data_IF_930457401486
#
_entry.id   IF_930457401486
#
_cell.length_a   1.000
_cell.length_b   1.000
_cell.length_c   1.000
_cell.angle_alpha   90.00
_cell.angle_beta   90.00
_cell.angle_gamma   90.00
#
_symmetry.space_group_name_H-M   'P 1'
#
loop_
_entity.id
_entity.type
_entity.pdbx_description
1 polymer ?
#
# COMPACT_ATOMS: atom_id res chain seq x y z
N UNK A 1 17.59 22.55 23.26
CA UNK A 1 16.45 22.32 23.74
C UNK A 1 15.76 20.98 22.42
N UNK A 2 15.74 19.97 23.52
CA UNK A 2 15.12 18.58 22.31
C UNK A 2 14.19 18.19 23.56
N UNK A 3 12.73 17.84 22.72
CA UNK A 3 11.75 17.60 23.59
C UNK A 3 11.37 15.91 22.79
N UNK A 4 11.51 15.05 24.18
CA UNK A 4 11.37 13.50 23.56
C UNK A 4 9.92 13.41 23.66
N UNK A 5 9.07 13.47 22.41
CA UNK A 5 7.48 12.62 22.57
C UNK A 5 7.73 11.47 22.76
N UNK A 6 7.83 10.79 23.80
CA UNK A 6 7.09 9.21 23.47
C UNK A 6 5.39 8.72 23.55
N UNK A 7 5.13 8.18 22.36
CA UNK A 7 4.13 8.05 22.32
C UNK A 7 3.84 6.78 22.17
N UNK A 8 3.20 5.91 23.61
CA UNK A 8 3.28 4.19 23.18
C UNK A 8 1.31 4.49 22.94
N UNK A 9 1.21 3.71 22.02
CA UNK A 9 -0.10 3.27 21.31
C UNK A 9 -0.57 2.19 21.52
N UNK A 10 -1.76 2.97 22.40
CA UNK A 10 -2.80 1.59 22.94
C UNK A 10 -4.42 1.64 22.02
N UNK A 11 -5.05 0.48 22.10
CA UNK A 11 -5.97 0.39 20.63
C UNK A 11 -7.56 0.88 21.48
N UNK A 12 -7.38 2.14 21.78
CA UNK A 12 -9.23 2.92 21.62
C UNK A 12 -8.80 4.50 21.71
N UNK A 13 -9.80 4.97 21.25
CA UNK A 13 -9.56 6.85 20.82
C UNK A 13 -10.77 6.94 21.74
N UNK A 14 -10.32 7.47 23.07
CA UNK A 14 -10.99 8.21 23.57
C UNK A 14 -10.55 8.42 25.44
N UNK A 15 -9.60 9.16 25.21
CA UNK A 15 -9.00 9.94 26.42
C UNK A 15 -7.25 9.90 26.34
N UNK A 16 -6.88 10.85 25.88
CA UNK A 16 -5.58 11.45 26.05
C UNK A 16 -5.06 12.41 26.87
N UNK A 17 -4.54 11.78 28.19
CA UNK A 17 -4.28 12.72 29.51
C UNK A 17 -2.86 13.07 29.15
N UNK A 18 -2.42 14.68 29.47
CA UNK A 18 -1.23 14.82 29.23
C UNK A 18 -0.39 14.94 30.37
N UNK A 19 0.73 14.60 30.64
CA UNK A 19 1.42 14.18 32.44
C UNK A 19 2.95 15.59 32.37
N UNK A 20 2.62 16.36 32.58
CA UNK A 20 3.79 17.48 32.71
C UNK A 20 4.51 17.00 34.05
N UNK A 21 6.29 16.74 33.98
CA UNK A 21 6.64 16.22 35.38
C UNK A 21 8.18 17.47 35.00
N UNK A 22 8.61 18.19 35.61
CA UNK A 22 9.51 19.39 35.86
C UNK A 22 11.26 18.47 36.39
N UNK A 23 12.03 18.72 35.12
CA UNK A 23 13.22 18.05 35.27
C UNK A 23 13.67 18.66 36.29
N UNK A 24 14.54 17.97 37.75
CA UNK A 24 15.73 18.17 38.50
C UNK A 24 16.12 16.95 39.94
N UNK A 25 17.08 16.39 39.29
CA UNK A 25 17.80 15.65 40.24
C UNK A 25 18.66 14.48 39.25
N UNK A 26 19.66 14.07 39.54
CA UNK A 26 21.03 13.55 38.80
C UNK A 26 20.94 12.04 39.07
N UNK A 27 21.79 11.11 37.53
CA UNK A 27 22.34 10.22 37.84
C UNK A 27 23.18 9.76 39.37
N UNK A 28 21.99 8.40 39.57
CA UNK A 28 23.86 7.58 40.23
C UNK A 28 22.38 6.99 41.88
N UNK A 29 23.01 5.42 41.72
CA UNK A 29 22.40 4.57 42.63
C UNK A 29 21.34 3.68 42.00
N UNK A 30 20.54 2.91 41.44
CA UNK A 30 19.71 1.91 42.06
C UNK A 30 20.06 0.37 42.00
N UNK A 31 21.00 0.12 43.21
CA UNK A 31 20.72 -1.29 43.64
C UNK A 31 19.46 -1.45 43.77
N UNK A 32 19.03 -3.27 43.58
CA UNK A 32 18.14 -4.23 44.03
C UNK A 32 16.53 -3.74 45.00
N UNK A 33 15.75 -3.42 44.80
CA UNK A 33 14.08 -4.18 45.06
C UNK A 33 13.12 -4.28 44.35
N UNK A 34 13.44 -5.84 44.66
CA UNK A 34 11.53 -6.30 43.38
C UNK A 34 10.39 -6.54 44.71
N UNK A 35 9.90 -5.03 44.45
CA UNK A 35 8.73 -5.14 44.78
C UNK A 35 7.30 -6.02 44.45
N UNK A 36 7.14 -7.15 44.89
CA UNK A 36 6.31 -7.77 44.29
C UNK A 36 4.60 -6.94 43.89
N UNK A 37 4.11 -6.39 43.03
CA UNK A 37 2.87 -6.36 42.48
C UNK A 37 2.01 -7.32 41.96
N UNK A 38 1.13 -7.89 43.18
CA UNK A 38 -0.03 -8.46 42.82
C UNK A 38 -0.88 -8.45 41.77
N UNK A 39 -1.09 -8.41 40.99
CA UNK A 39 -2.39 -8.46 39.78
C UNK A 39 -3.34 -9.36 40.01
N UNK A 40 -4.55 -8.54 40.75
CA UNK A 40 -5.68 -9.46 40.48
C UNK A 40 -6.45 -9.82 39.43
N UNK A 41 -6.74 -11.03 39.22
CA UNK A 41 -7.04 -11.77 38.11
C UNK A 41 -8.58 -11.06 38.11
N UNK A 42 -8.97 -10.57 36.62
CA UNK A 42 -10.47 -10.35 36.61
C UNK A 42 -11.38 -11.97 36.30
N UNK A 43 -12.63 -11.99 35.96
CA UNK A 43 -13.13 -13.57 36.15
C UNK A 43 -13.33 -13.66 34.80
N UNK A 44 -13.16 -14.81 34.42
CA UNK A 44 -12.88 -15.22 33.02
C UNK A 44 -14.79 -15.50 32.67
N UNK A 45 -15.09 -15.10 31.33
CA UNK A 45 -16.00 -15.00 30.86
C UNK A 45 -16.04 -15.90 29.59
N UNK A 46 -16.80 -17.22 29.86
CA UNK A 46 -17.22 -18.36 29.29
C UNK A 46 -17.35 -18.03 27.41
N UNK A 47 -17.28 -18.71 26.70
CA UNK A 47 -17.16 -18.78 25.60
C UNK A 47 -18.74 -19.11 24.91
N UNK A 48 -18.87 -18.17 24.76
CA UNK A 48 -21.12 -18.53 23.55
C UNK A 48 -20.62 -19.04 22.31
N UNK A 49 -21.39 -19.80 22.47
CA UNK A 49 -21.22 -20.98 21.12
C UNK A 49 -21.22 -20.05 20.08
N UNK A 50 -20.36 -20.18 18.56
CA UNK A 50 -20.37 -20.07 17.06
C UNK A 50 -21.36 -20.78 16.40
N UNK A 51 -22.45 -20.56 16.57
CA UNK A 51 -23.65 -20.97 15.18
C UNK A 51 -23.04 -20.68 14.17
N UNK A 52 -22.98 -21.78 13.64
CA UNK A 52 -22.41 -21.92 12.13
C UNK A 52 -23.38 -21.39 10.94
N UNK A 53 -22.85 -20.66 10.23
CA UNK A 53 -23.67 -19.60 9.15
C UNK A 53 -23.44 -20.82 7.99
N UNK A 54 -24.39 -20.99 7.43
CA UNK A 54 -24.77 -21.67 6.31
C UNK A 54 -24.25 -21.29 5.15
N UNK A 55 -23.62 -21.75 4.19
CA UNK A 55 -23.22 -20.87 3.10
C UNK A 55 -24.36 -20.80 1.75
N UNK A 56 -24.49 -19.04 1.25
CA UNK A 56 -25.73 -19.29 0.33
C UNK A 56 -25.17 -19.99 -0.78
N UNK A 57 -26.57 -20.46 -1.22
CA UNK A 57 -26.35 -21.68 -2.88
C UNK A 57 -25.81 -21.15 -4.22
N UNK A 58 -24.94 -22.20 -4.47
CA UNK A 58 -24.83 -22.11 -5.74
C UNK A 58 -26.07 -21.48 -6.93
N UNK A 59 -25.38 -20.34 -7.66
CA UNK A 59 -26.06 -19.85 -9.13
C UNK A 59 -26.26 -20.96 -9.97
N UNK A 60 -27.20 -21.53 -10.03
CA UNK A 60 -27.81 -22.97 -11.12
C UNK A 60 -27.47 -21.80 -12.45
N UNK A 61 -27.03 -22.18 -13.04
CA UNK A 61 -27.29 -22.28 -14.42
C UNK A 61 -28.68 -22.35 -15.23
N UNK A 62 -29.04 -20.87 -15.36
CA UNK A 62 -30.15 -21.21 -16.02
C UNK A 62 -30.28 -20.76 -17.74
N UNK A 63 -31.05 -21.32 -18.48
CA UNK A 63 -31.04 -21.26 -20.11
C UNK A 63 -31.43 -19.84 -20.54
N UNK A 64 -30.51 -19.36 -21.96
CA UNK A 64 -30.73 -18.18 -22.20
C UNK A 64 -31.95 -18.81 -23.60
N UNK A 65 -33.23 -18.38 -23.41
CA UNK A 65 -34.10 -18.02 -24.14
C UNK A 65 -34.09 -16.72 -24.92
N UNK A 66 -34.14 -17.34 -26.28
CA UNK A 66 -34.23 -16.48 -27.53
C UNK A 66 -35.89 -15.63 -27.09
N UNK A 67 -35.40 -14.11 -27.35
CA UNK A 67 -36.52 -13.47 -27.28
C UNK A 67 -36.32 -12.01 -28.12
N UNK A 68 -37.25 -11.59 -29.16
CA UNK A 68 -36.76 -11.01 -30.56
C UNK A 68 -36.71 -9.94 -30.64
N UNK A 69 -36.12 -9.32 -32.09
CA UNK A 69 -35.47 -8.05 -32.74
C UNK A 69 -36.78 -6.95 -32.61
N UNK A 70 -36.87 -5.86 -32.34
CA UNK A 70 -37.70 -4.55 -32.71
C UNK A 70 -36.68 -3.56 -33.68
N UNK A 71 -37.22 -3.14 -34.62
CA UNK A 71 -36.22 -2.50 -35.33
C UNK A 71 -36.49 -0.73 -35.13
N UNK A 72 -35.52 -0.71 -35.97
CA UNK A 72 -35.38 1.49 -36.43
C UNK A 72 -35.89 2.16 -36.13
N UNK A 73 -34.68 3.20 -35.52
CA UNK A 73 -34.93 4.22 -35.73
C UNK A 73 -34.02 5.06 -36.57
N UNK A 74 -34.49 5.46 -37.42
CA UNK A 74 -33.30 5.91 -39.02
C UNK A 74 -33.22 7.47 -38.24
N UNK A 75 -31.78 7.50 -38.62
CA UNK A 75 -31.45 8.85 -38.88
C UNK A 75 -32.08 10.06 -40.05
N UNK A 76 -32.16 11.26 -39.08
CA UNK A 76 -32.39 12.25 -39.45
C UNK A 76 -31.58 13.64 -39.60
N UNK A 77 -31.55 14.69 -40.15
CA UNK A 77 -29.91 15.01 -40.92
C UNK A 77 -29.83 16.61 -39.97
N UNK A 78 -28.19 16.50 -40.05
CA UNK A 78 -27.08 17.98 -39.73
C UNK A 78 -28.21 19.02 -40.22
N UNK A 79 -27.91 20.52 -39.51
CA UNK A 79 -27.87 21.98 -40.23
C UNK A 79 -26.85 22.65 -39.18
N UNK A 80 -26.21 23.58 -40.24
CA UNK A 80 -25.21 24.17 -39.81
C UNK A 80 -24.80 25.45 -38.94
N UNK A 81 -23.39 25.69 -38.28
CA UNK A 81 -23.64 26.81 -37.85
C UNK A 81 -23.48 27.30 -36.54
N UNK A 82 -22.66 27.37 -35.54
CA UNK A 82 -22.54 27.23 -33.98
C UNK A 82 -20.68 27.53 -33.83
N UNK A 83 -19.81 28.51 -34.55
CA UNK A 83 -18.71 28.57 -34.01
C UNK A 83 -18.75 28.35 -32.38
N UNK A 84 -18.67 27.28 -31.77
CA UNK A 84 -18.40 27.38 -30.16
C UNK A 84 -16.89 26.81 -30.59
N UNK A 85 -16.25 27.89 -30.37
CA UNK A 85 -14.38 27.75 -29.96
C UNK A 85 -14.83 26.69 -28.89
N UNK A 86 -14.30 25.64 -29.21
CA UNK A 86 -13.86 24.08 -28.08
C UNK A 86 -13.04 24.76 -27.28
N UNK A 87 -12.82 25.90 -25.81
CA UNK A 87 -12.50 25.77 -25.38
C UNK A 87 -12.27 24.30 -24.79
N UNK A 88 -10.90 23.82 -25.01
CA UNK A 88 -9.88 23.10 -24.56
C UNK A 88 -9.47 23.32 -23.10
N UNK A 89 -10.25 22.35 -22.15
CA UNK A 89 -9.87 23.05 -20.86
C UNK A 89 -9.47 22.05 -20.56
N UNK A 90 -8.01 22.54 -21.30
CA UNK A 90 -6.47 21.44 -20.60
C UNK A 90 -6.85 21.11 -19.20
N UNK A 91 -6.43 20.12 -18.55
CA UNK A 91 -6.42 19.72 -17.37
C UNK A 91 -5.40 20.13 -17.02
N UNK A 92 -5.18 21.82 -16.36
CA UNK A 92 -3.98 21.62 -15.64
C UNK A 92 -3.55 21.84 -14.55
N UNK A 93 -3.41 20.20 -13.97
CA UNK A 93 -2.95 20.22 -12.73
C UNK A 93 -1.53 20.49 -12.36
N UNK A 94 -1.61 21.30 -11.43
CA UNK A 94 -0.10 21.23 -10.96
C UNK A 94 1.20 21.15 -11.25
N UNK A 95 1.50 20.77 -12.65
CA UNK A 95 2.85 20.66 -13.12
C UNK A 95 3.65 21.87 -13.83
N UNK A 96 4.65 21.92 -13.83
CA UNK A 96 5.57 22.81 -14.11
C UNK A 96 5.59 22.75 -15.42
N UNK A 97 5.66 23.06 -16.67
CA UNK A 97 5.59 23.06 -17.88
C UNK A 97 7.16 22.28 -18.43
N UNK A 98 7.82 23.08 -17.95
CA UNK A 98 9.07 23.35 -18.13
C UNK A 98 10.17 22.47 -17.30
N UNK A 99 10.88 21.62 -17.19
CA UNK A 99 11.88 21.20 -16.47
C UNK A 99 13.19 21.12 -16.83
N UNK A 100 14.36 21.89 -16.25
CA UNK A 100 15.73 22.13 -16.22
C UNK A 100 16.33 21.19 -16.51
N UNK A 101 17.07 21.09 -17.30
CA UNK A 101 18.54 19.90 -17.79
C UNK A 101 19.66 20.65 -17.11
N UNK A 102 20.24 19.66 -15.92
CA UNK A 102 21.28 19.93 -15.13
C UNK A 102 22.39 19.28 -16.10
N UNK A 103 23.91 19.85 -16.07
CA UNK A 103 24.71 19.28 -15.72
C UNK A 103 25.41 18.39 -15.05
N UNK A 104 26.80 17.97 -14.58
CA UNK A 104 27.51 16.87 -14.44
C UNK A 104 27.85 17.54 -13.11
N UNK A 105 28.09 18.65 -13.41
CA UNK A 105 28.31 19.85 -11.75
C UNK A 105 27.26 19.94 -11.19
N UNK A 106 25.95 19.77 -11.49
CA UNK A 106 24.59 20.26 -10.71
C UNK A 106 24.16 21.75 -11.19
N UNK A 107 25.16 22.07 -12.22
CA UNK A 107 24.66 23.67 -12.81
C UNK A 107 23.57 23.42 -14.07
N UNK A 108 22.44 24.46 -14.32
CA UNK A 108 21.33 24.45 -14.84
C UNK A 108 22.18 24.54 -16.39
N UNK A 109 22.11 23.44 -17.80
CA UNK A 109 22.30 23.93 -18.70
C UNK A 109 21.91 25.00 -19.73
N UNK A 110 20.95 25.82 -19.39
CA UNK A 110 19.98 26.80 -19.78
C UNK A 110 18.82 26.09 -20.77
N UNK A 111 19.19 24.71 -20.43
CA UNK A 111 17.86 23.67 -21.76
C UNK A 111 17.23 23.62 -20.89
N UNK A 112 15.54 23.64 -21.54
CA UNK A 112 14.26 22.78 -20.88
C UNK A 112 13.91 22.13 -21.78
N UNK A 113 13.34 21.01 -21.39
CA UNK A 113 12.37 19.81 -21.33
C UNK A 113 11.23 20.16 -20.57
N UNK A 114 9.99 20.27 -22.07
CA UNK A 114 8.62 19.73 -21.70
C UNK A 114 8.62 19.10 -20.58
N UNK A 115 7.65 18.87 -19.72
CA UNK A 115 7.16 17.92 -18.58
C UNK A 115 6.41 16.84 -19.60
N UNK A 116 6.56 15.75 -19.87
CA UNK A 116 5.81 14.56 -20.45
C UNK A 116 4.76 14.40 -19.79
N UNK A 117 3.72 14.31 -21.01
CA UNK A 117 2.23 13.93 -19.64
C UNK A 117 2.25 13.19 -18.68
N UNK A 118 3.44 12.02 -18.99
CA UNK A 118 3.07 10.97 -18.42
C UNK A 118 3.31 11.26 -16.84
N UNK A 119 3.43 12.99 -16.17
CA UNK A 119 3.58 13.34 -15.11
C UNK A 119 2.11 13.36 -14.67
N UNK A 120 1.56 13.55 -15.95
CA UNK A 120 0.29 14.26 -14.94
C UNK A 120 -1.52 13.08 -14.75
N UNK A 121 -0.62 12.03 -15.06
CA UNK A 121 -1.24 10.86 -14.98
C UNK A 121 -2.15 10.48 -14.14
N UNK A 122 -3.02 9.92 -13.67
CA UNK A 122 -3.68 9.32 -12.06
C UNK A 122 -3.25 8.64 -11.75
N UNK A 123 -2.57 9.37 -10.02
CA UNK A 123 -1.77 8.21 -9.46
C UNK A 123 -2.57 7.31 -8.87
N UNK A 124 -2.99 5.84 -8.90
CA UNK A 124 -3.57 4.98 -8.61
C UNK A 124 -2.63 3.90 -7.46
N UNK A 125 -2.52 3.87 -6.44
CA UNK A 125 -2.25 3.38 -5.41
C UNK A 125 -1.99 1.89 -5.17
N UNK A 126 -3.83 1.91 -4.95
CA UNK A 126 -4.21 0.51 -5.44
C UNK A 126 -3.93 -0.23 -6.12
N UNK A 127 -4.15 0.28 -7.69
CA UNK A 127 -3.57 -0.98 -8.78
C UNK A 127 -2.30 -0.83 -8.81
N UNK A 128 -1.15 0.29 -8.70
CA UNK A 128 0.22 -0.58 -8.45
C UNK A 128 0.37 -1.04 -7.53
N UNK A 129 -0.44 -1.49 -6.33
CA UNK A 129 -0.20 -2.62 -5.39
C UNK A 129 -0.35 -3.78 -5.67
N UNK A 130 -1.46 -3.74 -6.18
CA UNK A 130 -2.59 -5.33 -6.59
C UNK A 130 -1.31 -5.79 -8.00
N UNK A 131 -1.17 -4.64 -8.86
CA UNK A 131 -0.44 -5.12 -10.05
C UNK A 131 1.61 -5.74 -9.34
N UNK A 132 2.16 -4.55 -8.88
CA UNK A 132 2.89 -5.15 -8.33
C UNK A 132 3.03 -6.57 -7.39
N UNK A 133 1.84 -6.76 -6.38
CA UNK A 133 2.18 -8.54 -6.13
C UNK A 133 1.93 -9.11 -7.13
N UNK A 134 1.01 -9.19 -8.37
CA UNK A 134 0.91 -10.20 -9.25
C UNK A 134 2.30 -10.00 -9.95
N UNK A 135 2.28 -9.54 -10.49
CA UNK A 135 4.15 -9.33 -11.11
C UNK A 135 5.13 -10.19 -10.24
N UNK A 136 5.60 -9.47 -8.96
CA UNK A 136 6.14 -10.23 -8.02
C UNK A 136 6.12 -11.83 -7.89
N UNK A 137 4.53 -12.07 -7.89
CA UNK A 137 4.59 -13.64 -7.87
C UNK A 137 5.13 -14.50 -9.30
N UNK A 138 5.14 -13.71 -10.30
CA UNK A 138 5.91 -14.55 -11.66
C UNK A 138 7.27 -14.76 -11.18
N UNK A 139 8.15 -13.95 -10.49
CA UNK A 139 9.72 -14.31 -10.13
C UNK A 139 10.11 -15.74 -9.41
N UNK A 140 8.73 -16.43 -8.82
CA UNK A 140 8.95 -17.53 -7.84
C UNK A 140 9.35 -18.88 -8.53
N UNK A 141 10.22 -19.33 -8.19
CA UNK A 141 10.58 -20.83 -8.12
C UNK A 141 9.29 -21.74 -7.76
N UNK A 142 9.07 -22.77 -8.52
CA UNK A 142 8.35 -23.80 -7.92
C UNK A 142 9.04 -24.76 -6.57
N UNK A 143 8.44 -24.86 -5.27
CA UNK A 143 9.29 -25.95 -4.68
C UNK A 143 8.06 -26.92 -4.20
N UNK A 144 8.76 -28.41 -4.34
CA UNK A 144 7.49 -29.45 -3.81
C UNK A 144 8.55 -30.65 -2.86
N UNK A 145 7.81 -31.08 -2.27
CA UNK A 145 8.40 -32.72 -1.30
C UNK A 145 8.68 -33.64 -2.16
N UNK A 146 9.43 -34.05 -1.84
CA UNK A 146 9.49 -35.72 -2.42
C UNK A 146 7.90 -36.34 -2.59
N UNK A 147 7.66 -37.03 -3.71
CA UNK A 147 6.29 -38.04 -4.01
C UNK A 147 6.37 -39.51 -2.68
N UNK A 148 7.58 -39.69 -2.47
CA UNK A 148 7.76 -40.68 -2.23
C UNK A 148 7.98 -40.89 -0.73
N UNK A 149 7.98 -39.27 -0.03
CA UNK A 149 8.62 -39.56 1.08
C UNK A 149 7.52 -39.79 2.27
N UNK A 150 7.92 -40.53 2.75
CA UNK A 150 6.83 -41.08 3.87
C UNK A 150 6.34 -42.21 3.65
N UNK A 151 6.67 -42.77 2.19
CA UNK A 151 6.23 -43.72 1.88
C UNK A 151 6.69 -45.10 0.91
N UNK A 152 8.02 -44.49 1.50
CA UNK A 152 9.08 -45.94 1.13
C UNK A 152 9.14 -46.97 2.63
N UNK A 153 8.40 -47.12 3.53
CA UNK A 153 8.35 -47.79 4.24
C UNK A 153 7.08 -49.02 4.52
N UNK A 154 7.62 -50.05 4.22
CA UNK A 154 6.35 -51.03 4.75
C UNK A 154 5.70 -51.31 6.23
N UNK A 155 4.58 -50.75 6.37
CA UNK A 155 3.56 -50.74 7.19
C UNK A 155 2.42 -51.16 7.40
N UNK A 156 1.98 -51.82 8.31
CA UNK A 156 0.52 -51.75 8.40
C UNK A 156 -0.04 -51.98 9.09
N UNK A 157 -1.14 -51.91 9.57
CA UNK A 157 -2.40 -51.24 10.87
C UNK A 157 -2.43 -52.47 11.71
N UNK A 158 -2.00 -53.01 12.59
CA UNK A 158 -1.97 -53.83 13.83
C UNK A 158 -4.16 -54.36 13.93
N UNK A 159 -4.61 -53.04 13.78
CA UNK A 159 -5.93 -53.43 13.54
C UNK A 159 -6.67 -53.26 15.73
N UNK A 160 -7.45 -53.72 15.92
CA UNK A 160 -7.94 -53.39 17.07
C UNK A 160 -7.40 -54.50 17.69
N UNK A 161 -7.33 -55.17 19.55
CA UNK A 161 -7.17 -55.92 20.18
C UNK A 161 -5.99 -55.87 20.58
N UNK A 162 -4.94 -54.73 20.68
CA UNK A 162 -3.86 -54.49 21.08
C UNK A 162 -3.91 -53.17 21.74
N UNK A 163 -3.09 -52.89 22.83
CA UNK A 163 -3.47 -51.87 24.14
C UNK A 163 -2.28 -50.53 22.79
N UNK A 164 -2.98 -50.16 21.95
CA UNK A 164 -2.08 -49.53 20.84
C UNK A 164 -3.06 -49.02 19.70
N UNK A 165 -2.59 -47.33 19.46
CA UNK A 165 -3.29 -46.74 18.49
C UNK A 165 -3.46 -47.77 17.02
N UNK A 166 -4.76 -47.80 15.90
CA UNK A 166 -4.75 -48.21 14.88
C UNK A 166 -4.00 -47.26 13.81
N UNK A 167 -2.86 -46.89 14.26
CA UNK A 167 -1.86 -46.41 13.29
C UNK A 167 -1.33 -47.37 12.65
N UNK A 168 -0.65 -47.29 10.85
CA UNK A 168 -0.16 -48.33 10.12
C UNK A 168 1.29 -48.21 11.07
N UNK A 169 1.72 -49.76 11.21
CA UNK A 169 3.22 -49.98 12.00
C UNK A 169 4.27 -50.40 11.15
N UNK A 170 5.48 -49.67 11.11
CA UNK A 170 6.51 -50.79 10.61
C UNK A 170 7.03 -52.36 11.21
N UNK A 171 6.83 -53.09 10.24
CA UNK A 171 6.99 -54.80 10.09
C UNK A 171 8.56 -54.77 10.20
N UNK A 172 8.34 -56.55 10.79
CA UNK A 172 9.73 -56.69 11.47
C UNK A 172 10.26 -56.36 13.02
N UNK A 173 10.99 -56.79 13.23
CA UNK A 173 12.04 -57.02 14.51
C UNK A 173 13.10 -56.41 14.41
N UNK A 174 14.28 -56.62 15.66
CA UNK A 174 15.32 -56.38 15.95
C UNK A 174 16.00 -54.73 15.42
N UNK A 175 14.54 -53.72 15.72
CA UNK A 175 15.26 -52.46 15.14
C UNK A 175 14.48 -51.52 16.12
N UNK A 176 15.29 -50.69 16.35
CA UNK A 176 14.44 -49.56 17.04
C UNK A 176 13.06 -49.20 16.09
N UNK A 177 13.20 -49.09 14.93
CA UNK A 177 12.56 -48.50 14.17
C UNK A 177 10.82 -49.42 14.02
N UNK A 178 11.17 -50.53 14.18
CA UNK A 178 9.99 -51.91 13.90
C UNK A 178 9.11 -51.63 15.07
N UNK A 179 7.70 -51.65 14.53
CA UNK A 179 6.35 -51.99 15.78
C UNK A 179 6.27 -50.47 15.98
N UNK A 180 7.28 -48.92 15.33
CA UNK A 180 6.82 -47.81 15.03
C UNK A 180 5.69 -47.05 14.26
N UNK A 181 4.77 -46.43 14.51
CA UNK A 181 3.86 -45.19 13.62
C UNK A 181 4.91 -44.85 12.47
N UNK A 182 3.63 -45.40 11.31
CA UNK A 182 4.22 -44.64 9.97
C UNK A 182 3.23 -44.53 9.13
N UNK A 183 3.27 -43.54 7.68
CA UNK A 183 2.00 -42.96 6.97
C UNK A 183 1.77 -41.73 7.21
N UNK A 184 0.97 -41.48 8.51
CA UNK A 184 0.16 -40.56 9.36
C UNK A 184 0.97 -39.47 9.36
N UNK A 185 0.71 -38.52 9.00
CA UNK A 185 0.91 -36.84 9.41
C UNK A 185 1.33 -36.67 10.85
N UNK A 186 0.57 -37.25 11.44
CA UNK A 186 0.63 -37.26 12.80
C UNK A 186 2.47 -37.84 13.45
N UNK A 187 2.73 -39.15 12.50
CA UNK A 187 3.95 -39.62 12.68
C UNK A 187 5.34 -39.30 12.55
N UNK A 188 6.29 -39.32 13.32
CA UNK A 188 7.67 -39.04 13.24
C UNK A 188 8.39 -39.83 11.58
N UNK A 189 8.66 -39.22 10.52
CA UNK A 189 8.92 -39.63 9.90
C UNK A 189 7.97 -40.15 8.61
N UNK A 190 6.77 -39.88 9.19
CA UNK A 190 5.60 -39.83 8.04
C UNK A 190 5.26 -39.03 7.00
N UNK A 191 4.42 -39.46 6.49
CA UNK A 191 4.21 -38.27 5.05
C UNK A 191 3.25 -36.98 5.83
N UNK A 192 3.57 -35.76 5.20
CA UNK A 192 2.57 -34.46 5.45
C UNK A 192 0.93 -34.30 4.91
N UNK A 193 0.10 -33.96 5.70
CA UNK A 193 -1.09 -33.85 4.85
C UNK A 193 -1.07 -32.68 4.06
N UNK A 194 -1.60 -33.13 2.69
CA UNK A 194 -1.35 -32.41 1.37
C UNK A 194 0.06 -31.64 0.92
N UNK A 195 0.48 -32.72 0.60
CA UNK A 195 2.30 -32.19 0.28
C UNK A 195 2.38 -31.67 -0.95
N UNK A 196 3.22 -30.13 -0.49
CA UNK A 196 3.01 -29.22 -1.61
C UNK A 196 3.71 -29.97 -3.34
N UNK A 197 2.58 -29.39 -4.13
CA UNK A 197 2.93 -30.23 -5.79
C UNK A 197 3.86 -28.94 -6.49
N UNK A 198 4.24 -29.28 -7.44
CA UNK A 198 5.03 -28.61 -8.28
C UNK A 198 4.32 -27.71 -9.16
N UNK A 199 2.37 -28.75 -9.31
CA UNK A 199 1.55 -28.09 -10.43
C UNK A 199 0.30 -26.87 -9.67
N UNK A 200 1.15 -26.16 -8.33
CA UNK A 200 0.44 -24.90 -8.08
C UNK A 200 0.52 -24.16 -8.84
N UNK A 201 -0.48 -22.85 -8.90
CA UNK A 201 -0.23 -21.82 -9.96
C UNK A 201 0.36 -20.91 -9.18
N UNK A 202 1.62 -20.78 -9.70
CA UNK A 202 2.95 -19.90 -9.06
C UNK A 202 2.57 -18.62 -10.20
N UNK A 203 2.02 -18.62 -10.89
CA UNK A 203 2.28 -17.47 -11.72
C UNK A 203 0.79 -16.70 -11.91
N UNK A 204 0.81 -15.67 -12.60
CA UNK A 204 -0.32 -14.77 -12.36
C UNK A 204 -0.35 -13.70 -13.88
N UNK A 205 -0.77 -14.37 -15.00
CA UNK A 205 -1.37 -13.11 -15.96
C UNK A 205 -1.74 -12.07 -15.80
N UNK A 206 -1.89 -10.61 -15.97
CA UNK A 206 -1.81 -9.70 -15.69
C UNK A 206 -2.24 -8.75 -16.95
N UNK A 207 -3.05 -7.78 -16.88
CA UNK A 207 -3.30 -7.49 -18.24
C UNK A 207 -2.72 -6.42 -18.18
N UNK A 208 -2.15 -6.33 -19.75
CA UNK A 208 -1.15 -5.48 -20.33
C UNK A 208 -1.46 -3.91 -19.74
N UNK A 209 -3.01 -3.49 -20.31
CA UNK A 209 -3.62 -2.05 -20.14
C UNK A 209 -3.17 -1.51 -18.39
N UNK A 210 -3.74 -2.43 -17.58
CA UNK A 210 -3.58 -2.18 -16.15
C UNK A 210 -2.20 -2.42 -15.88
N UNK A 211 -1.01 -3.13 -16.28
CA UNK A 211 0.36 -2.78 -16.07
C UNK A 211 0.85 -1.72 -16.51
N UNK A 212 0.70 -1.30 -17.94
CA UNK A 212 1.26 0.29 -18.12
C UNK A 212 0.28 1.30 -17.50
N UNK A 213 -1.06 1.32 -17.05
CA UNK A 213 -1.64 2.25 -16.03
C UNK A 213 -0.61 2.13 -14.74
N UNK A 214 -0.48 0.97 -14.02
CA UNK A 214 0.41 1.09 -13.08
C UNK A 214 1.83 1.47 -13.24
N UNK A 215 2.51 1.60 -14.18
CA UNK A 215 3.74 2.16 -14.32
C UNK A 215 3.69 3.45 -14.78
N UNK A 216 2.56 4.38 -15.44
CA UNK A 216 2.17 5.52 -15.29
C UNK A 216 1.85 6.33 -14.35
N UNK A 217 1.48 5.73 -13.88
CA UNK A 217 1.26 6.02 -12.26
C UNK A 217 2.34 6.37 -11.30
N UNK A 218 3.36 5.57 -11.59
CA UNK A 218 4.42 5.31 -10.68
C UNK A 218 5.39 6.34 -10.81
N UNK A 219 5.40 6.85 -12.42
CA UNK A 219 6.34 8.09 -13.39
C UNK A 219 5.76 9.21 -12.34
N UNK A 220 4.22 9.38 -12.85
CA UNK A 220 3.58 10.35 -12.14
C UNK A 220 4.20 10.89 -10.46
N UNK A 221 3.68 9.67 -9.66
CA UNK A 221 4.21 9.53 -8.40
C UNK A 221 5.77 10.31 -8.05
N UNK A 222 6.84 9.93 -8.67
CA UNK A 222 7.88 10.41 -8.75
C UNK A 222 8.31 11.35 -8.76
N UNK A 223 7.05 12.13 -9.70
CA UNK A 223 7.20 13.46 -10.01
C UNK A 223 6.71 14.76 -8.86
N UNK A 224 6.51 14.21 -7.88
CA UNK A 224 5.70 14.81 -6.78
C UNK A 224 6.60 15.01 -5.49
N UNK A 225 7.14 15.51 -5.30
CA UNK A 225 7.90 15.67 -3.74
C UNK A 225 7.23 14.94 -2.60
N UNK A 226 6.24 15.29 -2.06
CA UNK A 226 5.73 15.11 -1.49
C UNK A 226 5.62 13.25 -0.94
N UNK A 227 5.33 12.87 -2.29
CA UNK A 227 5.00 11.30 -2.10
C UNK A 227 6.60 10.51 -2.52
N UNK A 228 8.22 11.25 -2.80
CA UNK A 228 9.01 11.34 -2.46
C UNK A 228 9.89 10.69 -1.06
N UNK A 229 8.86 12.00 -0.54
CA UNK A 229 9.96 12.31 0.73
C UNK A 229 9.16 11.33 1.95
N UNK A 230 7.43 10.94 1.49
CA UNK A 230 6.97 9.94 2.05
C UNK A 230 7.33 8.32 2.51
N UNK A 231 8.31 8.04 0.78
CA UNK A 231 8.54 6.64 1.09
C UNK A 231 10.30 6.67 1.74
N UNK A 232 10.21 7.61 2.17
CA UNK A 232 11.77 7.75 2.44
C UNK A 232 13.11 7.80 1.67
N UNK A 233 13.33 8.68 1.11
CA UNK A 233 14.36 9.32 0.28
C UNK A 233 14.73 10.56 0.60
N UNK A 234 15.73 11.12 0.92
CA UNK A 234 16.48 12.08 1.29
C UNK A 234 16.84 13.08 0.12
N UNK A 235 15.70 14.14 -0.24
CA UNK A 235 15.84 15.02 -0.87
C UNK A 235 15.83 17.01 -0.48
N UNK A 236 15.89 16.47 0.56
CA UNK A 236 16.04 18.16 0.87
C UNK A 236 17.08 19.28 0.33
N UNK A 237 18.26 18.30 -0.11
CA UNK A 237 19.21 19.36 -0.66
C UNK A 237 18.97 19.62 -2.79
N UNK A 238 17.84 18.59 -3.26
CA UNK A 238 17.74 17.98 -4.32
C UNK A 238 17.20 20.11 -5.23
N UNK A 239 18.13 20.06 -6.26
CA UNK A 239 17.57 21.28 -7.53
C UNK A 239 16.02 21.54 -7.42
N UNK A 240 15.32 20.56 -8.07
CA UNK A 240 14.06 20.15 -8.56
C UNK A 240 13.81 18.76 -8.81
N UNK A 241 12.81 18.34 -9.03
CA UNK A 241 11.76 17.08 -8.99
C UNK A 241 10.80 17.13 -9.94
N UNK A 242 10.96 16.46 -10.81
CA UNK A 242 11.56 15.46 -11.82
C UNK A 242 13.31 15.92 -11.75
N UNK A 243 14.16 15.38 -11.48
CA UNK A 243 15.67 15.30 -11.98
C UNK A 243 15.90 15.09 -13.23
N UNK A 244 16.26 15.94 -13.82
CA UNK A 244 16.98 15.60 -15.56
C UNK A 244 18.30 15.89 -15.87
N UNK A 245 19.74 15.23 -16.22
CA UNK A 245 20.88 15.39 -16.57
C UNK A 245 21.08 15.28 -17.88
N UNK A 246 21.79 15.81 -18.53
CA UNK A 246 22.39 15.87 -19.76
C UNK A 246 23.01 14.49 -20.26
N UNK A 247 22.60 13.92 -21.21
CA UNK A 247 22.57 12.55 -22.11
C UNK A 247 24.25 12.21 -21.69
N UNK A 248 25.07 13.20 -21.54
CA UNK A 248 26.63 12.95 -21.45
C UNK A 248 27.18 11.44 -20.45
N UNK A 249 25.66 11.81 -19.33
CA UNK A 249 26.63 10.63 -18.09
C UNK A 249 25.84 9.51 -18.82
N UNK A 250 25.67 9.13 -20.25
CA UNK A 250 25.28 7.86 -20.70
C UNK A 250 26.37 7.42 -20.91
N UNK A 251 27.80 7.95 -21.06
CA UNK A 251 28.87 7.82 -21.83
C UNK A 251 29.93 7.12 -20.69
N UNK A 252 29.29 7.45 -18.72
CA UNK A 252 30.47 7.31 -18.31
C UNK A 252 30.88 5.67 -18.17
N UNK A 253 31.99 5.55 -17.97
CA UNK A 253 32.45 4.32 -17.56
C UNK A 253 33.16 3.61 -16.54
N UNK A 254 33.50 4.67 -15.54
CA UNK A 254 34.10 4.59 -14.41
C UNK A 254 33.09 4.93 -13.52
N UNK A 255 33.42 3.82 -12.20
CA UNK A 255 32.45 3.90 -11.01
C UNK A 255 32.74 5.13 -10.07
N UNK A 256 33.83 6.12 -10.68
CA UNK A 256 34.66 6.95 -10.05
C UNK A 256 33.48 8.11 -10.40
N UNK A 257 33.49 8.21 -11.70
CA UNK A 257 32.85 9.43 -12.47
C UNK A 257 31.18 9.34 -11.78
N UNK A 258 30.48 8.05 -11.68
CA UNK A 258 29.20 8.01 -11.20
C UNK A 258 29.05 8.28 -9.72
N UNK A 259 29.93 7.82 -9.18
CA UNK A 259 30.11 8.69 -7.63
C UNK A 259 29.84 10.07 -7.84
N UNK A 260 31.04 10.76 -8.26
CA UNK A 260 31.58 12.20 -8.64
C UNK A 260 29.96 12.84 -8.65
N UNK A 261 29.18 12.08 -9.76
CA UNK A 261 27.68 13.02 -10.34
C UNK A 261 26.81 12.92 -9.28
N UNK A 262 26.98 11.56 -8.27
CA UNK A 262 25.90 11.37 -7.27
C UNK A 262 26.20 12.52 -6.09
N UNK A 263 27.06 12.97 -6.00
CA UNK A 263 27.89 13.68 -5.10
C UNK A 263 27.69 15.55 -5.06
N UNK A 264 27.93 15.57 -6.64
CA UNK A 264 27.33 17.10 -7.23
C UNK A 264 26.00 17.20 -7.34
N UNK A 265 25.32 16.17 -7.34
CA UNK A 265 23.82 16.43 -7.68
C UNK A 265 22.91 16.00 -6.28
N UNK A 266 24.03 16.31 -5.11
CA UNK A 266 23.17 16.15 -3.88
C UNK A 266 22.28 14.83 -3.61
N UNK A 267 22.68 13.78 -4.55
CA UNK A 267 21.97 11.87 -4.32
C UNK A 267 22.66 11.49 -3.15
N UNK A 268 23.44 11.90 -3.13
CA UNK A 268 24.90 10.81 -2.34
C UNK A 268 23.91 10.66 -1.29
N UNK A 269 23.30 11.53 -0.24
CA UNK A 269 23.12 11.30 0.86
C UNK A 269 21.58 10.26 0.79
N UNK A 270 20.99 10.14 -0.13
CA UNK A 270 20.24 8.80 -0.47
C UNK A 270 21.09 7.32 -0.57
N UNK A 271 22.08 7.41 -1.03
CA UNK A 271 22.80 6.04 -1.20
C UNK A 271 23.68 6.20 -0.31
N UNK A 272 24.54 7.01 0.49
CA UNK A 272 24.71 6.34 2.09
C UNK A 272 23.81 6.27 2.92
N UNK A 273 22.67 6.32 3.12
CA UNK A 273 21.26 5.80 3.52
C UNK A 273 21.01 4.55 3.25
N UNK A 274 21.05 4.30 2.33
CA UNK A 274 20.67 3.16 1.12
C UNK A 274 22.30 1.80 1.94
N UNK A 275 23.72 2.88 1.81
CA UNK A 275 24.45 1.58 1.99
C UNK A 275 24.73 1.56 3.75
N UNK A 276 24.24 2.11 4.62
CA UNK A 276 24.57 2.37 5.97
C UNK A 276 23.61 1.28 6.33
N UNK A 277 22.23 1.25 5.70
CA UNK A 277 21.14 0.05 6.00
C UNK A 277 21.24 -1.23 5.78
N UNK A 278 22.31 -1.68 5.00
CA UNK A 278 22.72 -2.96 5.16
C UNK A 278 23.26 -3.40 6.70
N UNK A 279 22.53 -4.32 6.51
CA UNK A 279 22.29 -5.45 7.96
C UNK A 279 21.94 -6.96 7.38
N UNK A 280 22.18 -8.12 8.60
CA UNK A 280 21.97 -9.15 8.10
C UNK A 280 20.49 -9.27 8.34
N UNK A 281 19.92 -10.05 7.44
CA UNK A 281 19.14 -10.55 7.30
C UNK A 281 18.21 -11.92 8.53
N UNK A 282 17.34 -11.14 9.40
CA UNK A 282 16.70 -12.65 10.19
C UNK A 282 16.20 -13.73 9.68
N UNK A 283 16.14 -14.45 10.52
CA UNK A 283 15.12 -15.77 9.96
C UNK A 283 15.92 -16.91 9.02
N UNK A 284 15.70 -17.67 8.17
CA UNK A 284 16.08 -18.91 7.78
C UNK A 284 16.73 -18.76 5.97
N UNK A 285 16.68 -16.93 5.77
CA UNK A 285 17.12 -16.38 4.57
C UNK A 285 18.79 -16.58 4.69
N UNK A 286 19.44 -16.30 5.84
CA UNK A 286 21.05 -16.23 5.45
C UNK A 286 21.28 -17.85 4.85
N UNK A 287 20.64 -18.81 5.22
CA UNK A 287 20.97 -20.31 4.46
C UNK A 287 20.96 -20.65 3.32
N UNK A 288 19.90 -19.39 2.19
CA UNK A 288 19.85 -19.53 1.46
C UNK A 288 19.76 -18.15 0.26
N UNK A 289 21.00 -18.06 0.38
CA UNK A 289 21.66 -17.28 -0.05
C UNK A 289 21.07 -15.81 -0.18
N UNK A 290 20.55 -14.93 0.96
CA UNK A 290 19.57 -13.75 1.06
C UNK A 290 20.20 -13.34 2.27
N UNK A 291 21.59 -13.38 3.22
CA UNK A 291 22.08 -12.99 3.45
C UNK A 291 22.09 -11.45 3.88
N UNK A 292 22.52 -10.63 3.18
CA UNK A 292 21.80 -9.33 3.49
C UNK A 292 20.71 -8.41 3.18
N UNK A 293 20.15 -7.26 4.00
CA UNK A 293 18.94 -6.43 3.47
C UNK A 293 19.28 -4.81 3.37
N UNK A 294 18.99 -4.05 2.28
CA UNK A 294 19.48 -2.64 2.44
C UNK A 294 18.26 -2.29 1.86
N UNK A 295 18.36 -0.74 1.77
CA UNK A 295 17.21 -0.06 1.37
C UNK A 295 17.59 0.22 0.07
N UNK A 296 16.46 0.69 -1.01
CA UNK A 296 16.60 1.16 -2.33
C UNK A 296 16.81 2.35 -2.23
N UNK A 297 17.93 2.48 -3.18
CA UNK A 297 17.86 4.13 -3.02
C UNK A 297 17.72 4.67 -4.50
N UNK A 298 18.23 5.75 -5.31
CA UNK A 298 17.55 6.60 -6.47
C UNK A 298 17.99 5.38 -7.50
N UNK A 299 16.95 5.50 -8.56
CA UNK A 299 16.92 5.11 -10.09
C UNK A 299 17.23 5.98 -11.05
N UNK A 300 18.26 5.59 -11.44
CA UNK A 300 18.52 5.98 -13.08
C UNK A 300 18.29 5.58 -14.26
N UNK A 301 16.95 5.94 -14.96
CA UNK A 301 16.62 6.10 -16.06
C UNK A 301 17.54 6.68 -17.23
N UNK A 302 17.86 5.82 -18.33
CA UNK A 302 18.73 6.33 -19.68
C UNK A 302 17.93 5.93 -20.78
N UNK A 303 18.35 6.35 -22.02
CA UNK A 303 18.14 5.53 -23.69
C UNK A 303 18.82 4.64 -23.54
N UNK A 304 20.04 5.15 -24.27
CA UNK A 304 21.23 4.12 -24.65
C UNK A 304 22.22 4.09 -23.19
N UNK A 305 22.92 2.73 -24.25
CA UNK A 305 23.79 2.72 -22.41
C UNK A 305 25.08 2.48 -22.94
N UNK A 306 25.70 3.91 -23.16
CA UNK A 306 27.22 4.03 -23.63
C UNK A 306 28.31 3.62 -22.12
N UNK A 307 27.85 2.80 -21.29
CA UNK A 307 28.89 2.30 -20.57
C UNK A 307 27.74 2.65 -18.84
N UNK A 308 27.13 3.50 -18.61
CA UNK A 308 26.03 3.58 -17.95
C UNK A 308 25.83 2.64 -16.84
N UNK A 309 25.67 1.30 -17.45
CA UNK A 309 24.80 0.12 -16.71
C UNK A 309 26.34 -0.20 -15.91
N UNK A 310 27.62 -0.43 -16.53
CA UNK A 310 28.44 -0.91 -15.61
C UNK A 310 28.72 -0.12 -14.58
N UNK A 311 29.03 1.62 -15.46
CA UNK A 311 29.71 2.45 -13.81
C UNK A 311 28.75 2.92 -12.71
N UNK A 312 27.33 2.30 -12.77
CA UNK A 312 26.41 2.60 -11.68
C UNK A 312 26.09 1.26 -11.06
N UNK A 313 26.54 -0.11 -11.43
CA UNK A 313 25.91 -1.12 -10.81
C UNK A 313 26.67 -1.95 -9.67
N UNK A 314 27.80 -1.40 -9.40
CA UNK A 314 28.74 -0.97 -8.39
C UNK A 314 28.12 -0.65 -6.54
N UNK A 315 27.10 0.34 -7.53
CA UNK A 315 26.94 1.58 -5.80
C UNK A 315 25.81 0.76 -5.22
N UNK A 316 25.42 1.03 -3.79
CA UNK A 316 25.07 0.40 -3.28
C UNK A 316 23.75 0.99 -3.05
N UNK A 317 22.38 0.54 -3.46
CA UNK A 317 21.70 1.12 -3.43
C UNK A 317 20.81 1.46 -4.75
N UNK A 318 21.75 2.20 -5.47
CA UNK A 318 21.47 2.59 -6.81
C UNK A 318 20.76 1.07 -7.92
N UNK A 319 19.99 1.69 -8.57
CA UNK A 319 19.45 1.15 -9.84
C UNK A 319 19.37 1.47 -11.23
N UNK A 320 19.95 0.86 -12.12
CA UNK A 320 19.24 1.56 -13.60
C UNK A 320 18.67 0.97 -14.46
N UNK A 321 17.68 1.53 -15.15
CA UNK A 321 16.55 0.81 -15.85
C UNK A 321 16.79 1.62 -17.12
N UNK A 322 16.82 0.80 -17.89
CA UNK A 322 16.18 2.09 -19.69
C UNK A 322 15.08 2.09 -19.82
N UNK A 323 14.44 3.48 -20.34
CA UNK A 323 13.20 4.03 -20.84
C UNK A 323 12.58 2.99 -21.66
N UNK A 324 13.37 2.74 -22.26
CA UNK A 324 11.97 1.49 -22.93
C UNK A 324 11.42 0.11 -22.16
N UNK A 325 12.38 -0.09 -21.16
CA UNK A 325 11.98 -1.47 -20.55
C UNK A 325 11.62 -0.91 -19.14
N UNK A 326 10.74 -0.34 -19.07
CA UNK A 326 10.09 0.60 -17.76
C UNK A 326 9.80 -1.21 -17.02
N UNK A 327 10.00 -1.02 -15.56
CA UNK A 327 9.67 -1.92 -14.84
C UNK A 327 8.89 -1.62 -13.98
N UNK A 328 7.87 -1.97 -13.42
CA UNK A 328 7.29 -1.53 -12.27
C UNK A 328 7.86 -2.27 -10.73
N UNK A 329 8.25 -3.15 -11.03
CA UNK A 329 9.01 -3.85 -9.60
C UNK A 329 10.18 -2.89 -9.42
N UNK A 330 10.48 -2.11 -10.40
CA UNK A 330 12.11 -0.83 -10.10
C UNK A 330 11.29 0.07 -9.74
N UNK A 331 10.05 0.78 -10.27
CA UNK A 331 9.84 1.80 -10.02
C UNK A 331 9.23 2.22 -8.77
N UNK A 332 7.98 0.96 -8.47
CA UNK A 332 7.41 0.94 -6.79
C UNK A 332 7.75 -0.11 -6.43
N UNK A 333 9.10 -0.30 -6.08
CA UNK A 333 9.85 -1.43 -5.02
C UNK A 333 8.77 -1.96 -4.08
N UNK A 334 8.09 -2.78 -3.24
CA UNK A 334 7.10 -3.08 -2.80
C UNK A 334 5.79 -2.67 -2.76
N UNK A 335 5.12 -2.56 -4.16
CA UNK A 335 4.03 -1.42 -4.38
C UNK A 335 3.85 -0.47 -4.01
N UNK A 336 5.31 0.36 -3.21
CA UNK A 336 4.72 1.90 -2.83
C UNK A 336 5.45 2.76 -3.79
N UNK A 337 4.77 3.68 -4.18
CA UNK A 337 4.73 5.13 -4.98
C UNK A 337 6.19 5.60 -4.53
N UNK A 338 6.35 6.38 -5.37
CA UNK A 338 7.18 8.07 -4.75
C UNK A 338 8.76 7.40 -4.87
N UNK A 339 9.18 6.36 -5.47
CA UNK A 339 10.73 6.04 -5.24
C UNK A 339 11.42 7.46 -6.59
N UNK A 340 12.71 7.66 -6.09
CA UNK A 340 13.51 8.48 -6.56
C UNK A 340 14.20 8.50 -7.68
N UNK A 341 13.78 9.02 -8.65
CA UNK A 341 14.00 8.35 -9.81
C UNK A 341 14.96 9.72 -10.43
N UNK A 342 16.63 9.44 -11.02
CA UNK A 342 16.82 10.79 -12.23
C UNK A 342 17.06 10.11 -13.35
N UNK A 343 16.92 11.06 -14.48
CA UNK A 343 16.27 10.75 -15.58
C UNK A 343 17.51 11.22 -16.28
N UNK A 344 18.07 10.88 -17.62
CA UNK A 344 18.96 11.06 -18.63
C UNK A 344 18.08 12.29 -19.45
N UNK A 345 18.50 13.36 -19.96
CA UNK A 345 17.59 14.62 -21.02
C UNK A 345 16.77 13.34 -21.84
N UNK A 346 17.79 12.52 -22.94
CA UNK A 346 17.34 11.86 -24.00
C UNK A 346 15.46 10.56 -23.50
N UNK A 347 16.10 10.15 -22.32
CA UNK A 347 15.28 9.19 -21.95
C UNK A 347 14.04 9.90 -21.26
N UNK A 348 14.00 11.03 -20.79
CA UNK A 348 12.77 12.20 -20.42
C UNK A 348 12.12 13.26 -21.47
N UNK A 349 12.66 13.13 -22.41
CA UNK A 349 11.73 13.16 -23.99
C UNK A 349 11.18 11.95 -24.85
N UNK A 350 11.81 10.78 -24.35
CA UNK A 350 11.30 10.18 -25.47
C UNK A 350 10.12 9.21 -24.23
N UNK A 351 9.70 9.28 -23.42
CA UNK A 351 8.56 9.23 -22.61
C UNK A 351 7.04 9.18 -23.36
N UNK A 352 7.02 10.73 -23.63
CA UNK A 352 5.75 11.11 -24.70
C UNK A 352 5.26 10.17 -26.09
N UNK A 353 6.71 9.76 -26.74
CA UNK A 353 6.20 8.54 -27.79
C UNK A 353 6.10 7.40 -26.90
N UNK A 354 6.80 6.95 -25.93
CA UNK A 354 6.22 5.58 -25.68
C UNK A 354 5.05 5.77 -24.45
N UNK A 355 4.64 6.79 -24.09
CA UNK A 355 2.89 6.69 -23.52
C UNK A 355 2.36 7.75 -23.91
N UNK A 356 2.20 8.36 -24.81
CA UNK A 356 1.37 9.19 -25.87
C UNK A 356 1.11 10.63 -24.52
N UNK A 357 0.36 11.34 -25.57
CA UNK A 357 -0.17 12.48 -24.52
C UNK A 357 -1.73 12.24 -24.80
N UNK A 358 -2.38 13.45 -24.00
CA UNK A 358 -3.76 13.22 -23.30
C UNK A 358 -4.49 13.25 -24.90
N UNK A 359 -3.86 14.02 -25.88
CA UNK A 359 -4.43 14.25 -27.50
C UNK A 359 -4.02 13.30 -28.67
N UNK A 360 -2.24 13.13 -28.30
CA UNK A 360 -2.14 12.13 -29.29
C UNK A 360 -1.28 10.59 -28.46
N UNK A 361 -2.15 9.67 -28.96
CA UNK A 361 -2.07 8.08 -28.37
C UNK A 361 -0.47 7.85 -29.17
N UNK A 362 0.00 6.79 -28.06
CA UNK A 362 1.79 6.33 -28.16
C UNK A 362 1.87 5.99 -29.26
N UNK A 363 3.08 6.03 -29.58
CA UNK A 363 3.58 5.57 -31.10
C UNK A 363 3.96 3.95 -30.58
N UNK A 364 4.66 3.73 -29.98
CA UNK A 364 5.43 2.57 -29.60
C UNK A 364 4.30 1.67 -28.98
N UNK A 365 3.47 1.92 -28.02
CA UNK A 365 1.94 0.78 -27.25
C UNK A 365 0.75 0.85 -28.08
N UNK A 366 0.86 -0.03 -28.98
CA UNK A 366 -0.59 -0.57 -29.65
C UNK A 366 -1.26 -0.25 -29.03
N UNK A 367 -2.17 -0.04 -29.17
CA UNK A 367 -3.67 0.45 -28.12
C UNK A 367 -3.38 0.77 -26.95
N UNK A 368 -2.69 1.48 -26.21
CA UNK A 368 -2.65 2.10 -25.96
C UNK A 368 -3.52 3.42 -25.69
N UNK A 369 -4.14 3.86 -24.35
CA UNK A 369 -4.66 5.34 -24.44
C UNK A 369 -4.30 5.80 -23.48
N UNK A 370 -3.88 6.78 -23.29
CA UNK A 370 -3.84 7.33 -21.76
C UNK A 370 -4.89 7.72 -20.64
N UNK A 371 -4.29 7.40 -19.66
CA UNK A 371 -5.09 7.03 -18.13
C UNK A 371 -6.45 8.49 -17.85
N UNK A 372 -7.57 9.00 -18.24
CA UNK A 372 -7.85 9.96 -17.64
C UNK A 372 -8.48 10.22 -16.66
N UNK A 373 -8.38 10.75 -15.23
CA UNK A 373 -8.47 11.81 -14.33
C UNK A 373 -10.06 11.49 -14.71
N UNK A 374 -10.36 11.09 -13.30
CA UNK A 374 -12.29 11.00 -12.79
C UNK A 374 -12.27 11.93 -12.68
N UNK A 375 -11.90 12.52 -11.65
CA UNK A 375 -11.58 14.68 -10.88
C UNK A 375 -10.19 14.96 -11.73
N UNK A 376 -10.80 15.75 -12.91
CA UNK A 376 -10.50 16.69 -13.01
C UNK A 376 -9.30 17.73 -12.23
N UNK A 377 -9.68 18.30 -11.30
CA UNK A 377 -9.08 18.76 -9.81
C UNK A 377 -9.67 18.15 -8.62
N UNK A 378 -8.07 17.34 -8.52
CA UNK A 378 -8.53 16.90 -6.84
C UNK A 378 -8.44 17.93 -5.81
N UNK A 379 -8.16 19.38 -5.66
CA UNK A 379 -7.78 19.75 -4.65
C UNK A 379 -9.84 19.71 -4.14
N UNK A 380 -10.22 19.21 -3.26
CA UNK A 380 -11.49 19.21 -3.09
C UNK A 380 -12.03 20.35 -1.92
N UNK A 381 -10.55 20.76 -1.36
CA UNK A 381 -10.41 21.90 -0.46
C UNK A 381 -10.74 23.15 -1.10
N UNK A 382 -10.67 23.71 -2.23
CA UNK A 382 -11.08 24.50 -3.38
C UNK A 382 -12.54 24.17 -3.40
N UNK A 383 -12.81 23.15 -3.91
CA UNK A 383 -14.02 22.83 -4.22
C UNK A 383 -15.15 23.80 -3.45
N UNK A 384 -15.00 22.84 -2.15
CA UNK A 384 -16.09 22.79 -1.36
C UNK A 384 -15.81 24.20 -0.50
N UNK A 385 -15.10 25.23 -0.76
CA UNK A 385 -14.94 27.17 -0.73
C UNK A 385 -15.45 27.64 -1.66
N UNK A 386 -15.80 26.96 -2.78
CA UNK A 386 -16.00 28.08 -4.11
C UNK A 386 -17.25 28.80 -3.76
N UNK A 387 -17.12 29.58 -4.32
CA UNK A 387 -18.61 30.77 -3.61
C UNK A 387 -19.68 30.07 -4.75
N UNK A 388 -19.88 29.27 -5.47
CA UNK A 388 -21.41 28.55 -5.68
C UNK A 388 -21.40 27.81 -5.30
N UNK A 389 -20.74 26.92 -4.07
CA UNK A 389 -20.61 26.08 -2.98
C UNK A 389 -21.38 26.55 -1.73
N UNK A 390 -20.69 27.52 -1.54
CA UNK A 390 -21.04 28.58 -0.55
C UNK A 390 -22.23 29.33 -0.24
N UNK A 391 -22.55 29.93 -1.77
CA UNK A 391 -24.14 30.28 -1.70
C UNK A 391 -25.05 29.03 -2.10
N UNK A 392 -25.24 27.96 -2.30
CA UNK A 392 -25.64 27.15 -2.27
C UNK A 392 -26.21 26.42 -0.63
N UNK A 393 -24.85 26.76 -0.09
CA UNK A 393 -24.86 25.78 1.19
C UNK A 393 -25.84 26.77 2.10
N UNK A 394 -26.70 25.63 2.94
CA UNK A 394 -27.32 25.94 4.21
C UNK A 394 -26.24 26.25 4.88
N UNK A 395 -26.78 27.01 6.09
CA UNK A 395 -25.40 27.53 7.38
C UNK A 395 -25.15 26.30 8.53
N UNK A 396 -24.78 25.43 8.52
CA UNK A 396 -24.74 24.28 9.57
C UNK A 396 -24.88 25.22 10.79
N UNK A 397 -26.22 24.20 11.58
CA UNK A 397 -26.79 23.94 12.47
C UNK A 397 -25.91 23.87 13.56
N UNK A 398 -25.55 24.34 14.40
CA UNK A 398 -24.64 24.13 15.59
C UNK A 398 -25.66 23.79 17.10
N UNK A 399 -26.87 23.02 16.46
CA UNK A 399 -26.92 22.27 17.76
C UNK A 399 -26.38 21.08 18.29
N UNK A 400 -26.11 21.09 19.64
CA UNK A 400 -25.08 20.79 20.07
C UNK A 400 -26.37 19.55 21.03
N UNK A 401 -26.40 18.11 20.76
CA UNK A 401 -26.74 17.39 21.22
C UNK A 401 -26.23 16.91 22.44
N UNK A 402 -26.25 17.15 23.47
CA UNK A 402 -26.16 17.50 24.80
C UNK A 402 -27.04 15.91 25.13
N UNK A 403 -26.25 14.83 25.69
CA UNK A 403 -27.20 13.75 26.71
C UNK A 403 -27.94 14.48 27.68
N UNK A 404 -29.32 14.48 27.42
CA UNK A 404 -29.92 15.08 28.44
C UNK A 404 -30.13 14.09 29.78
N UNK A 405 -29.78 14.63 31.33
CA UNK A 405 -30.08 13.22 32.30
C UNK A 405 -31.53 13.31 32.03
N UNK A 406 -31.92 11.97 32.00
CA UNK A 406 -33.15 11.71 32.18
C UNK A 406 -33.38 11.13 33.63
N UNK A 407 -34.16 12.81 34.17
CA UNK A 407 -34.27 12.63 35.89
C UNK A 407 -35.66 12.08 35.91
N UNK A 408 -36.15 11.13 37.32
CA UNK A 408 -37.00 10.48 37.54
C UNK A 408 -38.26 11.49 38.07
N UNK A 409 -39.46 11.55 37.27
CA UNK A 409 -40.30 12.91 37.51
C UNK A 409 -41.09 12.37 38.92
N UNK A 410 -41.20 11.13 39.62
CA UNK A 410 -41.54 10.70 40.89
C UNK A 410 -40.91 11.88 41.64
N UNK A 411 -39.75 12.07 41.94
CA UNK A 411 -38.63 12.69 42.78
C UNK A 411 -38.78 14.00 42.28
N UNK A 412 -38.72 14.52 41.53
CA UNK A 412 -38.74 15.82 40.86
C UNK A 412 -39.96 16.55 40.15
N UNK A 413 -40.58 17.09 41.16
CA UNK A 413 -41.93 17.67 40.82
C UNK A 413 -41.91 18.54 39.92
N UNK A 414 -40.89 19.18 39.86
CA UNK A 414 -40.66 19.87 38.36
C UNK A 414 -40.76 19.31 36.94
N UNK A 415 -40.42 18.40 36.67
CA UNK A 415 -40.42 17.18 35.94
C UNK A 415 -41.63 16.53 35.56
N UNK A 416 -41.98 16.14 36.97
CA UNK A 416 -43.72 16.20 37.08
C UNK A 416 -45.23 16.79 36.43
N UNK A 417 -44.08 17.77 36.85
CA UNK A 417 -45.36 19.03 36.25
C UNK A 417 -44.76 19.43 34.61
N UNK A 418 -43.80 19.63 34.31
CA UNK A 418 -43.40 19.27 32.85
C UNK A 418 -43.99 18.63 31.89
N UNK A 419 -44.01 17.07 32.15
CA UNK A 419 -44.60 15.90 31.72
C UNK A 419 -46.37 15.73 32.13
N UNK A 420 -46.30 16.10 33.57
CA UNK A 420 -47.89 16.27 33.22
C UNK A 420 -48.22 16.94 34.38
N UNK A 421 -48.78 18.24 34.07
CA UNK A 421 -49.58 19.54 34.22
C UNK A 421 -50.38 18.71 35.53
N UNK A 422 -50.96 17.80 35.20
CA UNK A 422 -52.49 17.46 35.99
C UNK A 422 -52.00 16.62 37.61
N UNK A 423 -50.73 16.35 37.79
CA UNK A 423 -50.42 15.83 38.63
C UNK A 423 -50.28 17.00 40.10
N UNK A 424 -49.53 18.45 39.28
CA UNK A 424 -49.91 19.23 40.51
C UNK A 424 -51.55 19.37 41.31
N UNK A 425 -52.57 19.48 40.65
CA UNK A 425 -53.86 19.36 40.79
C UNK A 425 -53.82 18.15 41.98
N UNK A 426 -53.92 16.88 41.26
CA UNK A 426 -54.24 15.85 42.36
C UNK A 426 -53.16 15.97 43.35
N UNK A 427 -51.82 16.35 43.41
CA UNK A 427 -51.00 16.72 44.59
C UNK A 427 -51.97 17.36 45.71
N UNK A 428 -52.50 18.94 45.19
CA UNK A 428 -52.93 20.02 45.57
C UNK A 428 -54.33 19.32 46.79
N UNK A 429 -55.16 18.63 45.56
CA UNK A 429 -56.53 18.05 46.55
C UNK A 429 -56.22 17.19 47.60
N UNK A 430 -54.96 15.97 46.86
CA UNK A 430 -54.71 15.38 48.09
C UNK A 430 -54.37 16.05 49.36
N UNK A 431 -53.30 17.08 48.77
CA UNK A 431 -52.94 17.29 50.32
C UNK A 431 -53.96 18.27 50.88
N UNK A 432 -54.98 18.95 50.25
CA UNK A 432 -56.44 19.88 51.44
C UNK A 432 -57.06 18.27 51.74
N UNK A 433 -57.41 17.22 50.93
CA UNK A 433 -58.16 16.44 51.72
C UNK A 433 -56.96 15.54 52.59
N UNK A 434 -55.81 15.27 53.56
CA UNK A 434 -55.25 14.77 54.11
C UNK A 434 -55.01 15.76 55.26
N UNK A 435 -55.58 16.74 55.20
CA UNK A 435 -55.49 18.04 56.27
C UNK A 435 -56.63 18.24 57.02
N UNK A 436 -58.16 18.21 56.45
CA UNK A 436 -59.33 17.86 56.53
C UNK A 436 -59.22 16.58 57.40
#
# INVERSE_FOLDING_TARGET
>A
MNLIILILSHPNPLSTAVLFIPQSFPRGLFKSTAAKFRLKSAPHNKPRHLSLIPPHPLFVHGDVGDAPNRPGLTHAPNSPGGSSASVELVVTMAARPLVTVYNEKNEPTGTQVKLPAVFTAPIRPDLVSFIHDQLRKNKRQPYAVSTKAGHQTSAESWGTGRAVARIPRVRGGGTHRSGQGAFGNMCRGGRMFAPTKTYRRWHRRVNVAQRRYAAASAIAASGVPALVQARGHVIDKLNEIPLVINDKVEGFKKTKEAVALLKQTNLWADVEKAANSKRYRAGKGKGRNRRYKQKKGPLVIYNNDGGLVQAFRNIPGVSTLSVDRLNLLKLAPGGHLGRLILWTEGAFKKLDSLFGTLSKASEVKKNFSFPRAKLTNADISRIVRSEEILKAVVPKRQTAIVSKNHGNPLKQAALLNKLNPYAAVIKRASRVASKA
#
